data_IF_621367722412
#
_entry.id   IF_621367722412
#
_cell.length_a   1.000
_cell.length_b   1.000
_cell.length_c   1.000
_cell.angle_alpha   90.00
_cell.angle_beta   90.00
_cell.angle_gamma   90.00
#
_symmetry.space_group_name_H-M   'P 1'
#
loop_
_entity.id
_entity.type
_entity.pdbx_description
1 polymer ?
#
# COMPACT_ATOMS: atom_id res chain seq x y z
N UNK A 1 16.31 -5.77 7.31
CA UNK A 1 16.04 -4.14 7.00
C UNK A 1 15.88 -4.01 5.65
N UNK A 2 16.62 -3.39 5.30
CA UNK A 2 16.17 -2.95 3.39
C UNK A 2 15.34 -4.36 2.85
N UNK A 3 16.10 -5.30 3.35
CA UNK A 3 14.66 -6.36 2.46
C UNK A 3 13.13 -6.33 2.28
N UNK A 4 12.68 -5.96 3.84
CA UNK A 4 11.57 -6.11 4.34
C UNK A 4 10.87 -4.53 3.71
N UNK A 5 11.57 -3.55 3.42
CA UNK A 5 11.16 -2.38 3.35
C UNK A 5 10.62 -2.45 1.45
N UNK A 6 11.50 -3.11 0.85
CA UNK A 6 11.30 -3.78 -0.85
C UNK A 6 10.37 -4.20 -1.08
N UNK A 7 10.33 -5.95 0.23
CA UNK A 7 9.24 -6.34 0.24
C UNK A 7 7.93 -5.52 0.23
N UNK A 8 7.51 -4.55 1.46
CA UNK A 8 6.39 -4.05 1.66
C UNK A 8 6.52 -3.12 0.55
N UNK A 9 7.55 -2.15 0.46
CA UNK A 9 6.85 -1.56 -0.55
C UNK A 9 6.91 -1.66 -1.70
N UNK A 10 7.37 -2.96 -2.51
CA UNK A 10 6.71 -3.07 -3.73
C UNK A 10 5.29 -3.84 -3.65
N UNK A 11 4.87 -4.23 -2.89
CA UNK A 11 3.67 -4.93 -2.45
C UNK A 11 2.70 -3.72 -2.47
N UNK A 12 2.76 -2.53 -1.56
CA UNK A 12 1.83 -1.73 -1.39
C UNK A 12 1.39 -0.81 -2.95
N UNK A 13 3.28 -0.22 -3.41
CA UNK A 13 2.77 0.18 -5.06
C UNK A 13 2.18 -0.38 -5.89
N UNK A 14 1.92 -1.79 -5.45
CA UNK A 14 0.76 -2.24 -6.95
C UNK A 14 0.09 -2.35 -6.29
N UNK A 15 -0.45 -2.61 -4.55
CA UNK A 15 -2.02 -2.11 -4.18
C UNK A 15 -2.66 -0.97 -4.54
N UNK A 16 -1.57 0.11 -4.53
CA UNK A 16 -2.47 1.43 -4.75
C UNK A 16 -2.46 1.67 -6.09
N UNK A 17 -1.17 0.73 -7.02
CA UNK A 17 -1.66 1.01 -8.47
C UNK A 17 -3.15 0.39 -8.83
N UNK A 18 -3.63 -0.31 -8.71
CA UNK A 18 -4.87 -1.18 -8.54
C UNK A 18 -5.72 -0.60 -8.52
N UNK A 19 -5.89 0.34 -7.04
CA UNK A 19 -6.83 1.10 -7.01
C UNK A 19 -6.87 2.52 -7.73
N UNK A 20 -5.95 3.25 -8.37
CA UNK A 20 -5.63 4.45 -8.84
C UNK A 20 -6.11 3.97 -10.37
N UNK A 21 -6.05 2.79 -10.76
CA UNK A 21 -6.31 2.73 -12.46
C UNK A 21 -7.95 1.92 -12.24
N UNK A 22 -8.25 1.81 -10.96
CA UNK A 22 -9.85 1.10 -10.60
C UNK A 22 -9.84 -0.27 -11.49
N UNK A 23 -8.98 -0.85 -11.08
CA UNK A 23 -8.73 -2.52 -11.37
C UNK A 23 -9.65 -3.05 -10.08
N UNK A 24 -9.53 -2.68 -8.58
CA UNK A 24 -9.99 -2.72 -7.86
C UNK A 24 -11.57 -2.24 -7.41
N UNK A 25 -11.78 -2.76 -6.13
CA UNK A 25 -13.64 -2.81 -6.28
C UNK A 25 -14.31 -2.91 -7.34
N UNK A 26 -14.47 -4.00 -8.16
CA UNK A 26 -15.16 -3.83 -9.16
C UNK A 26 -15.89 -5.29 -8.86
N UNK A 27 -17.31 -4.77 -8.72
CA UNK A 27 -18.24 -5.74 -8.37
C UNK A 27 -19.20 -6.48 -9.54
N UNK A 28 -19.46 -7.84 -9.75
CA UNK A 28 -20.57 -8.03 -10.87
C UNK A 28 -22.02 -7.68 -10.55
N UNK A 29 -22.32 -7.06 -11.86
CA UNK A 29 -23.71 -6.61 -12.15
C UNK A 29 -25.23 -6.83 -10.86
N UNK A 30 -25.00 -8.33 -10.52
CA UNK A 30 -25.72 -8.82 -10.23
C UNK A 30 -26.07 -8.78 -8.41
N UNK A 31 -24.36 -8.35 -8.10
CA UNK A 31 -24.36 -7.85 -6.63
C UNK A 31 -25.14 -5.92 -6.19
N UNK A 32 -24.97 -5.49 -7.48
CA UNK A 32 -25.88 -4.22 -7.19
C UNK A 32 -27.35 -4.36 -7.49
N UNK A 33 -28.14 -5.35 -7.89
CA UNK A 33 -29.68 -6.04 -7.18
C UNK A 33 -29.82 -6.32 -5.96
N UNK A 34 -28.64 -6.45 -5.38
CA UNK A 34 -29.39 -6.92 -3.91
C UNK A 34 -29.60 -5.74 -2.69
N UNK A 35 -30.46 -6.32 -1.71
CA UNK A 35 -30.79 -5.49 -0.72
C UNK A 35 -29.52 -5.08 -0.15
N UNK A 36 -29.64 -4.11 0.67
CA UNK A 36 -28.18 -3.69 1.42
C UNK A 36 -28.39 -4.75 2.36
N UNK A 37 -29.35 -5.52 3.19
CA UNK A 37 -29.42 -6.60 4.30
C UNK A 37 -28.86 -8.14 3.58
N UNK A 38 -28.95 -7.86 2.41
CA UNK A 38 -28.63 -8.93 2.01
C UNK A 38 -26.95 -9.30 1.07
N UNK A 39 -26.20 -7.72 1.62
CA UNK A 39 -24.82 -8.00 0.92
C UNK A 39 -24.44 -8.31 2.22
N UNK A 40 -23.19 -8.86 1.85
CA UNK A 40 -22.31 -9.66 2.78
C UNK A 40 -21.01 -8.31 3.28
N UNK A 41 -19.75 -8.80 4.26
CA UNK A 41 -19.43 -7.09 4.42
C UNK A 41 -18.66 -7.04 3.48
N UNK A 42 -17.78 -8.22 2.61
CA UNK A 42 -17.05 -7.87 1.60
C UNK A 42 -17.87 -6.92 0.57
N UNK A 43 -19.05 -7.62 -0.07
CA UNK A 43 -19.39 -6.83 -0.71
C UNK A 43 -19.65 -5.65 -0.45
N UNK A 44 -20.35 -5.57 0.49
CA UNK A 44 -20.90 -4.18 1.24
C UNK A 44 -19.72 -3.21 1.18
N UNK A 45 -18.31 -3.24 1.85
CA UNK A 45 -17.30 -3.11 1.66
C UNK A 45 -16.68 -2.57 0.22
N UNK A 46 -16.92 -3.17 -0.42
CA UNK A 46 -16.49 -3.47 -2.32
C UNK A 46 -17.32 -2.31 -2.92
N UNK A 47 -18.38 -2.40 -2.66
CA UNK A 47 -19.50 -1.02 -2.89
C UNK A 47 -19.37 0.17 -2.34
N UNK A 48 -19.02 0.64 -1.44
CA UNK A 48 -19.01 1.14 -0.94
C UNK A 48 -17.32 2.49 -1.13
N UNK A 49 -16.54 1.50 -1.13
CA UNK A 49 -15.36 2.21 -1.86
C UNK A 49 -14.65 2.25 -3.31
N UNK A 50 -16.01 1.28 -4.09
CA UNK A 50 -15.66 1.57 -5.33
C UNK A 50 -16.97 2.40 -6.15
N UNK A 51 -17.98 2.96 -5.25
CA UNK A 51 -19.10 4.04 -5.36
C UNK A 51 -18.72 5.03 -6.32
N UNK A 52 -17.46 5.58 -5.78
CA UNK A 52 -17.10 6.92 -6.06
C UNK A 52 -15.73 6.61 -7.33
N UNK A 53 -15.29 6.44 -7.91
CA UNK A 53 -13.79 6.49 -8.71
C UNK A 53 -12.84 7.63 -8.10
N UNK A 54 -13.55 8.60 -8.36
CA UNK A 54 -12.56 9.99 -6.91
C UNK A 54 -12.36 9.06 -6.06
N UNK A 55 -12.85 8.67 -4.81
CA UNK A 55 -12.99 7.65 -3.81
C UNK A 55 -11.80 6.85 -3.39
N UNK A 56 -11.70 5.87 -4.76
CA UNK A 56 -10.76 5.11 -4.81
C UNK A 56 -9.65 5.01 -5.15
N UNK A 57 -9.42 6.10 -6.10
CA UNK A 57 -7.92 6.91 -6.91
C UNK A 57 -7.29 7.50 -5.52
N UNK A 58 -7.90 8.17 -4.55
CA UNK A 58 -7.55 8.84 -3.32
C UNK A 58 -6.98 7.84 -2.57
N UNK A 59 -7.76 6.33 -2.31
CA UNK A 59 -6.96 5.54 -1.17
C UNK A 59 -5.89 4.90 -2.15
N UNK A 60 -6.12 4.67 -2.84
CA UNK A 60 -4.78 4.56 -3.90
C UNK A 60 -3.75 5.32 -3.89
N UNK A 61 -3.66 6.11 -3.65
CA UNK A 61 -2.58 7.34 -3.09
C UNK A 61 -2.29 7.55 -1.90
N UNK A 62 -3.34 7.48 -0.97
CA UNK A 62 -2.86 6.31 0.11
C UNK A 62 -2.09 5.41 0.25
N UNK A 63 -1.96 4.74 -0.57
CA UNK A 63 -0.88 3.83 -0.50
C UNK A 63 0.56 3.83 -1.35
N UNK A 64 -0.35 4.12 -2.68
CA UNK A 64 1.18 4.35 -3.29
C UNK A 64 2.27 5.32 -3.42
N UNK A 65 2.31 6.20 -2.40
CA UNK A 65 3.17 7.69 -2.02
C UNK A 65 3.61 7.02 -1.11
N UNK A 66 3.21 6.68 0.01
CA UNK A 66 3.71 6.02 0.91
C UNK A 66 4.74 4.99 0.69
N UNK A 67 4.03 3.95 0.21
CA UNK A 67 5.34 3.08 -0.27
C UNK A 67 6.12 3.31 -1.48
N UNK A 68 5.85 4.23 -2.19
CA UNK A 68 7.19 4.52 -3.11
C UNK A 68 8.07 5.07 -2.18
N UNK A 69 7.52 6.04 -1.35
CA UNK A 69 8.75 6.72 -0.45
C UNK A 69 9.92 5.96 0.65
N UNK A 70 8.52 4.63 0.55
CA UNK A 70 9.56 3.53 1.39
C UNK A 70 10.77 2.70 0.59
N UNK A 71 10.59 2.97 -0.84
CA UNK A 71 11.81 2.20 -1.44
C UNK A 71 13.28 2.93 -1.54
N UNK A 72 13.22 4.36 -1.10
CA UNK A 72 14.08 4.87 -0.76
C UNK A 72 14.86 5.52 0.38
N UNK A 73 15.69 5.18 0.65
CA UNK A 73 16.59 5.42 1.86
C UNK A 73 16.87 6.60 2.85
N UNK A 74 16.81 7.65 1.49
CA UNK A 74 16.19 9.21 2.29
C UNK A 74 14.97 9.20 2.84
N UNK A 75 13.83 8.35 2.25
CA UNK A 75 12.43 9.15 2.42
C UNK A 75 11.66 7.74 3.18
N UNK A 76 12.32 6.50 3.19
CA UNK A 76 11.76 5.55 3.86
C UNK A 76 11.19 5.43 5.69
N UNK A 77 11.25 6.57 6.08
CA UNK A 77 10.83 6.89 7.43
C UNK A 77 9.29 7.63 7.72
N UNK A 78 9.51 8.47 6.42
CA UNK A 78 8.00 9.52 5.98
C UNK A 78 7.07 8.46 5.31
N UNK A 79 7.67 7.62 4.29
CA UNK A 79 7.12 6.14 4.10
C UNK A 79 6.00 5.53 4.96
N UNK A 80 7.03 4.56 5.80
CA UNK A 80 6.46 4.25 6.58
C UNK A 80 5.56 4.51 7.78
N UNK A 81 5.68 5.93 8.25
CA UNK A 81 4.95 6.43 8.95
C UNK A 81 3.65 7.13 8.35
N UNK A 82 3.62 7.32 6.98
CA UNK A 82 2.74 7.77 5.97
C UNK A 82 1.66 6.22 6.01
N UNK A 83 2.34 5.27 5.71
CA UNK A 83 1.58 3.94 5.15
C UNK A 83 1.02 3.44 6.29
N UNK A 84 1.42 3.34 7.75
CA UNK A 84 1.12 3.13 8.88
C UNK A 84 -0.47 3.51 9.25
N UNK A 85 -1.35 4.33 8.99
CA UNK A 85 -2.47 4.56 9.07
C UNK A 85 -3.33 4.02 7.87
N UNK A 86 -2.69 3.85 6.97
CA UNK A 86 -3.71 3.38 5.76
C UNK A 86 -3.74 1.79 5.96
N UNK A 87 -2.70 1.02 6.38
CA UNK A 87 -2.95 -0.40 6.38
C UNK A 87 -2.85 -0.67 8.19
N UNK A 88 -3.37 0.13 8.91
CA UNK A 88 -4.21 -0.09 10.30
C UNK A 88 -5.85 -0.03 9.40
N UNK A 89 -6.31 1.02 8.96
CA UNK A 89 -7.00 1.30 8.39
C UNK A 89 -7.85 -0.41 7.24
N UNK A 90 -7.28 -0.80 6.36
CA UNK A 90 -6.82 -1.79 5.87
C UNK A 90 -7.17 -3.26 6.79
N UNK A 91 -6.38 -3.65 7.54
CA UNK A 91 -6.82 -4.25 8.69
C UNK A 91 -8.04 -4.18 9.22
N UNK A 92 -8.24 -3.20 10.14
CA UNK A 92 -9.11 -3.22 10.42
C UNK A 92 -10.55 -3.38 10.32
N UNK A 93 -10.98 -2.99 9.02
CA UNK A 93 -11.88 -3.27 7.74
C UNK A 93 -11.85 -4.45 7.68
N UNK A 94 -10.80 -5.33 7.13
CA UNK A 94 -10.67 -6.66 6.82
C UNK A 94 -11.59 -7.69 8.55
N UNK A 95 -10.98 -7.19 9.27
CA UNK A 95 -11.59 -7.74 10.71
C UNK A 95 -13.08 -7.50 11.06
N UNK A 96 -13.52 -5.94 11.17
CA UNK A 96 -14.50 -5.86 10.93
C UNK A 96 -15.92 -6.04 10.06
N UNK A 97 -15.69 -5.97 8.89
CA UNK A 97 -16.38 -6.47 7.80
C UNK A 97 -16.11 -8.02 7.52
N UNK A 98 -15.41 -8.77 8.29
CA UNK A 98 -15.89 -10.64 8.25
C UNK A 98 -15.08 -10.93 7.04
N UNK A 99 -13.57 -10.27 6.65
CA UNK A 99 -13.07 -10.95 5.03
C UNK A 99 -12.56 -12.32 5.38
N UNK A 100 -12.49 -12.82 4.29
CA UNK A 100 -11.57 -13.90 4.22
C UNK A 100 -10.57 -14.30 5.27
N UNK A 101 -10.40 -15.31 5.72
CA UNK A 101 -8.88 -15.58 6.61
C UNK A 101 -7.50 -15.10 6.56
N UNK A 102 -7.26 -15.64 4.92
CA UNK A 102 -5.79 -14.77 4.20
C UNK A 102 -5.76 -13.80 4.31
N UNK A 103 -7.04 -13.29 3.49
CA UNK A 103 -6.94 -11.13 3.71
C UNK A 103 -6.97 -10.75 5.00
N UNK A 104 -7.58 -11.06 6.13
CA UNK A 104 -7.06 -10.45 7.19
C UNK A 104 -5.73 -10.96 7.77
N UNK A 105 -5.16 -12.17 7.60
CA UNK A 105 -3.56 -12.48 7.88
C UNK A 105 -2.68 -11.55 7.05
N UNK A 106 -2.94 -11.61 5.95
CA UNK A 106 -2.10 -10.76 4.84
C UNK A 106 -1.74 -8.99 4.96
N UNK A 107 -3.11 -8.98 5.54
CA UNK A 107 -2.89 -7.38 5.97
C UNK A 107 -2.89 -7.05 7.69
N UNK A 108 -2.14 -7.69 8.21
CA UNK A 108 -1.88 -7.99 9.67
C UNK A 108 -0.32 -8.06 9.30
N UNK A 109 0.03 -8.86 8.28
CA UNK A 109 1.62 -9.14 7.87
C UNK A 109 2.11 -7.89 7.63
N UNK A 110 1.21 -7.16 6.63
CA UNK A 110 1.50 -5.93 5.97
C UNK A 110 1.83 -4.92 7.08
N UNK A 111 0.76 -4.90 7.89
CA UNK A 111 1.02 -3.94 9.23
C UNK A 111 2.09 -4.34 9.79
N UNK A 112 2.10 -5.15 10.41
CA UNK A 112 3.28 -5.75 11.04
C UNK A 112 4.87 -5.75 10.79
N UNK A 113 4.93 -5.50 9.58
CA UNK A 113 6.18 -5.62 8.56
C UNK A 113 6.52 -3.75 8.73
N UNK A 114 5.42 -3.11 8.69
CA UNK A 114 5.58 -1.51 8.71
C UNK A 114 6.37 -1.35 10.29
N UNK A 115 5.80 -1.84 10.99
CA UNK A 115 5.35 -1.67 12.35
C UNK A 115 6.77 -1.95 12.90
N UNK A 116 7.43 -3.46 12.39
CA UNK A 116 8.88 -3.95 12.13
C UNK A 116 10.03 -2.72 11.71
N UNK A 117 9.18 -2.53 10.59
CA UNK A 117 10.50 -1.13 9.90
C UNK A 117 10.38 0.02 10.70
N UNK A 118 9.30 0.80 11.13
CA UNK A 118 9.45 1.81 12.32
C UNK A 118 9.94 1.26 13.50
N UNK A 119 9.87 0.29 14.45
CA UNK A 119 10.93 -0.18 15.52
C UNK A 119 12.20 -0.09 15.37
N UNK A 120 12.62 -0.42 14.51
CA UNK A 120 14.00 -0.48 14.06
C UNK A 120 14.40 0.71 13.80
N UNK A 121 13.64 1.40 13.84
CA UNK A 121 14.10 3.64 13.68
C UNK A 121 14.40 4.24 14.63
N UNK A 122 13.82 3.84 15.69
CA UNK A 122 13.82 4.62 17.17
C UNK A 122 14.96 4.66 17.34
N UNK A 123 16.10 3.58 17.36
CA UNK A 123 17.67 3.14 17.54
C UNK A 123 18.11 3.93 16.14
N UNK A 124 17.50 4.13 15.38
CA UNK A 124 18.35 4.72 14.25
C UNK A 124 18.21 6.64 14.30
N UNK A 125 16.96 7.19 14.58
CA UNK A 125 16.37 8.13 14.95
C UNK A 125 17.82 9.46 15.59
N UNK A 126 18.66 8.56 16.60
CA UNK A 126 19.66 9.06 17.43
C UNK A 126 21.20 9.12 16.25
N UNK A 127 20.59 7.99 15.68
CA UNK A 127 22.08 7.81 14.52
C UNK A 127 21.67 8.90 13.32
N UNK A 128 20.39 9.11 12.78
CA UNK A 128 20.00 9.98 11.86
C UNK A 128 20.65 11.57 12.08
N UNK A 129 20.51 11.81 13.71
CA UNK A 129 20.80 12.94 13.45
C UNK A 129 22.48 13.30 13.30
N UNK A 130 23.13 12.29 13.39
CA UNK A 130 24.76 12.29 13.22
C UNK A 130 24.94 12.21 12.04
N UNK A 131 24.07 11.56 11.18
CA UNK A 131 24.02 11.30 9.18
C UNK A 131 23.48 12.82 8.86
N UNK A 132 22.61 13.38 9.76
CA UNK A 132 22.50 14.77 8.80
C UNK A 132 23.57 15.73 8.58
N UNK A 133 24.77 15.05 9.53
CA UNK A 133 26.01 16.17 9.49
C UNK A 133 26.93 14.99 8.63
N UNK A 134 26.21 13.83 7.85
CA UNK A 134 27.59 13.78 7.20
C UNK A 134 26.20 12.91 5.68
N UNK A 135 26.35 14.13 4.83
CA UNK A 135 25.35 13.44 3.80
C UNK A 135 26.04 12.22 2.65
N UNK A 136 25.45 11.27 2.62
CA UNK A 136 25.66 9.86 1.76
C UNK A 136 24.92 9.71 0.79
N UNK A 137 26.02 9.65 -0.46
CA UNK A 137 25.27 9.40 -2.11
C UNK A 137 24.05 8.35 -2.24
N UNK A 138 23.35 8.70 -2.58
CA UNK A 138 22.56 7.40 -3.18
C UNK A 138 22.29 7.33 -4.62
N UNK A 139 23.29 7.84 -5.54
CA UNK A 139 22.37 7.45 -7.38
C UNK A 139 22.40 6.29 -7.43
N UNK A 140 23.12 5.58 -7.55
CA UNK A 140 22.62 3.78 -7.20
C UNK A 140 21.19 3.75 -7.18
N UNK A 141 21.50 3.11 -6.12
CA UNK A 141 19.56 3.34 -5.32
C UNK A 141 18.77 3.94 -6.12
N UNK A 142 18.30 5.03 -6.00
CA UNK A 142 18.31 5.95 -7.40
C UNK A 142 17.72 5.72 -8.48
N UNK A 143 18.46 5.43 -8.97
CA UNK A 143 18.85 4.74 -10.53
C UNK A 143 17.89 3.31 -10.74
N UNK A 144 18.15 2.58 -9.68
CA UNK A 144 17.79 1.04 -9.30
C UNK A 144 16.14 1.21 -9.29
N UNK A 145 15.46 2.17 -8.06
CA UNK A 145 14.71 2.18 -7.97
C UNK A 145 13.48 3.03 -8.77
N UNK A 146 13.97 3.66 -9.47
CA UNK A 146 13.38 4.36 -10.82
C UNK A 146 12.90 3.38 -12.16
N UNK A 147 13.90 2.20 -11.95
CA UNK A 147 13.71 0.99 -13.02
C UNK A 147 12.96 0.59 -12.80
N UNK A 148 12.90 -0.05 -10.94
CA UNK A 148 12.06 -1.29 -10.57
C UNK A 148 10.64 -0.25 -10.81
N UNK A 149 10.25 0.86 -10.39
CA UNK A 149 8.87 1.41 -10.56
C UNK A 149 8.76 1.49 -11.80
N UNK A 150 9.56 2.38 -12.64
CA UNK A 150 8.72 1.84 -14.30
C UNK A 150 8.28 1.11 -14.57
N UNK A 151 8.43 -0.32 -14.30
CA UNK A 151 8.88 -1.47 -14.38
C UNK A 151 7.60 -2.31 -14.35
N UNK A 152 7.41 -1.87 -12.60
CA UNK A 152 6.24 -2.25 -11.60
C UNK A 152 4.84 -1.32 -12.88
N UNK A 153 4.88 -0.42 -12.57
CA UNK A 153 4.04 0.49 -13.45
C UNK A 153 3.41 0.38 -14.57
N UNK A 154 4.38 -0.57 -15.28
CA UNK A 154 4.30 -0.56 -16.86
C UNK A 154 3.23 -1.49 -16.99
N UNK A 155 4.01 -2.63 -16.32
CA UNK A 155 3.24 -4.09 -15.81
C UNK A 155 1.55 -3.77 -15.58
N UNK A 156 1.65 -3.11 -14.55
CA UNK A 156 0.50 -3.00 -13.81
C UNK A 156 -0.28 -1.83 -14.85
N UNK A 157 -0.19 -1.55 -15.55
CA UNK A 157 -0.85 -0.46 -17.16
C UNK A 157 -1.11 -1.84 -18.15
N UNK A 158 -0.59 -2.44 -18.27
CA UNK A 158 -0.42 -3.65 -19.32
C UNK A 158 -1.50 -4.23 -18.45
N UNK A 159 -1.47 -4.58 -18.06
CA UNK A 159 -3.03 -5.47 -16.97
C UNK A 159 -3.99 -4.86 -17.40
N UNK A 160 -4.37 -3.48 -17.12
CA UNK A 160 -5.26 -2.94 -17.18
C UNK A 160 -6.11 -3.03 -18.58
N UNK A 161 -5.17 -2.53 -19.23
CA UNK A 161 -5.51 -2.67 -21.00
C UNK A 161 -5.83 -3.95 -21.66
N UNK A 162 -5.35 -5.20 -20.90
CA UNK A 162 -5.91 -6.62 -21.48
C UNK A 162 -7.04 -7.07 -20.07
N UNK A 163 -7.80 -6.08 -19.38
CA UNK A 163 -8.90 -6.60 -18.64
C UNK A 163 -10.27 -5.76 -19.58
#
# INVERSE_FOLDING_TARGET
MDILRYVLGLIMVVYGLIKILEIQFILPSEVYQLRLIELDGISLTWAFMGYSPWFSILLGFFEFIPATLLLFSKTKYLGAVLLLPTLMAVFFINIAFGFLPHMRIFSGVLLLLDIVILSNTWKLMLKLFNEILQPKTYKFEFILNAILLATVITIVFYYKINI
#
